data_IF_952117289969
#
_entry.id   IF_952117289969
#
_cell.length_a   1.000
_cell.length_b   1.000
_cell.length_c   1.000
_cell.angle_alpha   90.00
_cell.angle_beta   90.00
_cell.angle_gamma   90.00
#
_symmetry.space_group_name_H-M   'P 1'
#
loop_
_entity.id
_entity.type
_entity.pdbx_description
1 polymer ?
#
# COMPACT_ATOMS: atom_id res chain seq x y z
N UNK A 1 28.85 3.59 -5.35
CA UNK A 1 27.51 4.01 -5.29
C UNK A 1 26.27 3.72 -5.98
N UNK A 2 26.31 2.60 -5.65
CA UNK A 2 24.73 2.19 -6.74
C UNK A 2 23.22 2.05 -6.19
N UNK A 3 23.19 2.31 -4.88
CA UNK A 3 21.82 1.76 -4.02
C UNK A 3 21.23 3.21 -3.79
N UNK A 4 21.77 4.48 -3.89
CA UNK A 4 21.20 5.58 -3.92
C UNK A 4 20.31 6.03 -5.28
N UNK A 5 21.32 5.33 -6.07
CA UNK A 5 20.65 5.98 -7.32
C UNK A 5 19.69 4.75 -7.69
N UNK A 6 19.56 3.65 -6.90
CA UNK A 6 18.28 2.40 -7.55
C UNK A 6 17.39 3.51 -6.64
N UNK A 7 17.51 3.56 -5.88
CA UNK A 7 16.43 4.01 -4.83
C UNK A 7 15.50 5.57 -5.13
N UNK A 8 16.53 6.23 -5.79
CA UNK A 8 15.80 7.28 -6.60
C UNK A 8 15.03 7.20 -7.88
N UNK A 9 15.71 6.03 -8.40
CA UNK A 9 15.08 5.70 -9.71
C UNK A 9 13.52 4.62 -9.20
N UNK A 10 13.67 4.02 -8.93
CA UNK A 10 12.45 3.20 -7.69
C UNK A 10 11.39 4.17 -7.56
N UNK A 11 11.58 5.71 -7.32
CA UNK A 11 10.87 6.80 -6.44
C UNK A 11 10.23 6.97 -7.51
N UNK A 12 11.27 7.69 -9.08
CA UNK A 12 10.29 7.89 -9.63
C UNK A 12 9.99 6.98 -10.56
N UNK A 13 10.13 5.49 -10.47
CA UNK A 13 9.09 4.89 -11.20
C UNK A 13 8.17 4.66 -11.00
N UNK A 14 7.91 5.01 -9.71
CA UNK A 14 6.67 4.38 -8.61
C UNK A 14 5.80 6.31 -8.82
N UNK A 15 6.17 7.15 -8.80
CA UNK A 15 5.96 8.36 -9.18
C UNK A 15 5.63 8.65 -10.24
N UNK A 16 6.05 8.26 -11.66
CA UNK A 16 5.58 7.90 -12.87
C UNK A 16 4.73 6.88 -13.67
N UNK A 17 4.66 5.62 -12.49
CA UNK A 17 3.79 4.81 -12.46
C UNK A 17 2.10 5.52 -12.10
N UNK A 18 2.27 5.75 -11.02
CA UNK A 18 1.26 6.40 -10.11
C UNK A 18 0.43 7.59 -11.13
N UNK A 19 1.53 8.16 -11.64
CA UNK A 19 1.34 9.86 -12.19
C UNK A 19 0.33 8.69 -13.78
N UNK A 20 0.99 8.13 -14.56
CA UNK A 20 0.85 7.85 -15.91
C UNK A 20 -0.76 6.95 -15.84
N UNK A 21 -1.01 6.03 -14.80
CA UNK A 21 -1.88 5.44 -14.16
C UNK A 21 -3.13 6.54 -13.93
N UNK A 22 -2.73 7.58 -13.39
CA UNK A 22 -3.25 8.99 -13.58
C UNK A 22 -3.88 9.19 -14.63
N UNK A 23 -3.37 9.34 -15.82
CA UNK A 23 -3.13 10.07 -17.17
C UNK A 23 -4.35 9.28 -18.05
N UNK A 24 -4.22 7.59 -17.79
CA UNK A 24 -4.87 6.78 -19.00
C UNK A 24 -6.49 6.81 -18.52
N UNK A 25 -6.81 7.77 -19.70
CA UNK A 25 -8.51 7.85 -19.34
C UNK A 25 -9.01 6.84 -20.12
N UNK A 26 -8.79 5.46 -20.02
CA UNK A 26 -9.84 4.73 -20.80
C UNK A 26 -8.88 3.25 -21.12
N UNK A 27 -7.39 3.66 -21.60
CA UNK A 27 -6.36 2.30 -22.05
C UNK A 27 -5.26 1.81 -21.48
N UNK A 28 -5.72 0.44 -21.02
CA UNK A 28 -4.66 -0.19 -21.11
C UNK A 28 -5.14 -1.39 -19.99
N UNK A 29 -4.55 -2.71 -20.18
CA UNK A 29 -4.47 -4.01 -19.09
C UNK A 29 -3.95 -2.99 -17.92
N UNK A 30 -4.87 -3.05 -16.80
CA UNK A 30 -4.15 -1.97 -15.11
C UNK A 30 -3.63 -3.59 -14.42
N UNK A 31 -2.17 -3.63 -14.17
CA UNK A 31 -1.91 -4.38 -12.95
C UNK A 31 -1.83 -4.04 -11.55
N UNK A 32 -2.85 -4.33 -11.20
CA UNK A 32 -3.32 -4.16 -9.71
C UNK A 32 -2.49 -4.28 -8.65
N UNK A 33 -1.05 -5.05 -8.35
CA UNK A 33 -0.09 -5.53 -7.84
C UNK A 33 0.90 -4.23 -7.83
N UNK A 34 0.93 -3.91 -9.23
CA UNK A 34 1.72 -2.42 -9.66
C UNK A 34 1.31 -1.54 -8.86
N UNK A 35 -0.04 -1.56 -9.14
CA UNK A 35 -0.77 -0.52 -8.22
C UNK A 35 -0.67 -0.13 -6.64
N UNK A 36 -0.89 -1.10 -6.00
CA UNK A 36 -0.60 -1.11 -4.51
C UNK A 36 0.33 -1.10 -4.32
N UNK A 37 1.63 -1.66 -4.84
CA UNK A 37 3.06 -1.49 -4.45
C UNK A 37 3.47 -0.22 -4.38
N UNK A 38 3.19 0.23 -5.40
CA UNK A 38 3.87 2.07 -6.21
C UNK A 38 2.65 2.64 -4.63
N UNK A 39 1.76 2.56 -4.16
CA UNK A 39 1.08 3.04 -3.17
C UNK A 39 2.26 3.16 -1.60
N UNK A 40 2.31 1.60 -1.32
CA UNK A 40 3.13 1.20 0.07
C UNK A 40 4.14 1.85 -0.42
N UNK A 41 4.64 2.37 -1.30
CA UNK A 41 6.19 3.08 -1.97
C UNK A 41 5.86 4.61 -1.46
N UNK A 42 5.37 5.12 -1.69
CA UNK A 42 4.75 6.14 -1.64
C UNK A 42 4.19 6.63 -0.47
N UNK A 43 3.81 5.52 0.54
CA UNK A 43 3.64 5.96 1.64
C UNK A 43 5.10 4.95 2.35
N UNK A 44 5.73 4.61 1.82
CA UNK A 44 6.79 4.16 2.93
C UNK A 44 7.36 5.34 4.03
N UNK A 45 6.76 6.44 4.06
CA UNK A 45 7.82 7.46 5.27
C UNK A 45 6.75 7.36 6.28
N UNK A 46 5.55 6.48 6.30
CA UNK A 46 4.60 6.44 7.32
C UNK A 46 4.21 5.08 7.44
N UNK A 47 5.04 3.90 6.94
CA UNK A 47 5.17 2.99 7.31
C UNK A 47 6.36 2.55 7.78
N UNK A 48 7.71 2.95 7.93
CA UNK A 48 8.94 2.77 8.40
C UNK A 48 9.30 3.21 9.29
N UNK A 49 10.01 3.14 10.25
CA UNK A 49 10.17 3.55 11.44
C UNK A 49 10.21 5.12 11.79
N UNK A 50 9.59 5.70 12.48
CA UNK A 50 10.12 7.28 12.81
C UNK A 50 10.03 7.21 14.07
N UNK A 51 10.73 8.73 14.02
CA UNK A 51 10.79 9.05 15.48
C UNK A 51 9.54 9.05 16.84
N UNK A 52 8.56 8.99 16.15
CA UNK A 52 7.41 8.81 16.78
C UNK A 52 6.21 8.28 16.55
N UNK A 53 6.28 6.82 15.72
CA UNK A 53 5.39 5.92 15.83
C UNK A 53 6.76 4.52 15.35
N UNK A 54 6.26 3.13 15.92
CA UNK A 54 6.53 2.30 14.81
C UNK A 54 6.59 1.83 13.66
N UNK A 55 7.70 0.92 13.28
CA UNK A 55 8.04 0.11 11.61
C UNK A 55 6.39 -0.57 11.57
N UNK A 56 5.58 0.10 10.63
CA UNK A 56 4.45 -0.84 10.48
C UNK A 56 5.09 -2.09 9.53
N UNK A 57 4.48 -3.61 9.52
CA UNK A 57 5.15 -4.51 9.16
C UNK A 57 3.73 -4.83 7.82
N UNK A 58 4.32 -5.17 6.88
CA UNK A 58 3.69 -5.23 5.54
C UNK A 58 3.34 -7.07 5.10
N UNK A 59 2.17 -7.25 5.43
CA UNK A 59 2.23 -8.95 4.88
C UNK A 59 1.42 -8.53 3.51
N UNK A 60 1.96 -9.04 2.33
CA UNK A 60 1.60 -9.23 0.88
C UNK A 60 0.74 -10.10 0.57
N UNK A 61 -0.36 -10.82 0.43
CA UNK A 61 -0.53 -12.42 0.06
C UNK A 61 -1.23 -12.07 -1.37
N UNK A 62 -0.56 -12.08 -2.36
CA UNK A 62 -1.17 -11.77 -3.96
C UNK A 62 -1.72 -12.90 -4.46
N UNK A 63 -2.71 -13.06 -5.28
CA UNK A 63 -3.05 -14.19 -5.89
C UNK A 63 -2.75 -13.59 -7.49
N UNK A 64 -2.50 -15.08 -8.07
CA UNK A 64 -2.62 -14.53 -9.60
C UNK A 64 -3.70 -13.95 -10.01
N UNK A 65 -3.38 -12.17 -10.90
CA UNK A 65 -5.18 -11.97 -10.62
C UNK A 65 -4.73 -11.62 -12.80
N UNK A 66 -5.81 -11.53 -13.47
CA UNK A 66 -5.77 -10.77 -14.48
C UNK A 66 -5.41 -9.36 -14.64
N UNK A 67 -4.87 -9.40 -15.76
CA UNK A 67 -5.21 -7.42 -15.62
C UNK A 67 -6.68 -6.63 -16.12
N UNK A 68 -6.91 -5.49 -15.58
CA UNK A 68 -7.97 -5.26 -15.54
C UNK A 68 -8.13 -4.26 -16.33
N UNK A 69 -9.42 -3.84 -17.14
CA UNK A 69 -9.80 -2.91 -17.94
C UNK A 69 -11.05 -2.21 -17.24
N UNK A 70 -9.96 -0.98 -16.23
CA UNK A 70 -10.49 0.16 -15.45
C UNK A 70 -9.90 1.66 -15.38
N UNK A 71 -10.18 2.57 -14.87
CA UNK A 71 -9.85 3.42 -14.40
C UNK A 71 -8.95 3.93 -13.34
N UNK A 72 -7.31 3.19 -13.77
CA UNK A 72 -6.61 3.28 -13.19
C UNK A 72 -6.21 4.37 -12.18
N UNK A 73 -6.27 5.73 -12.40
CA UNK A 73 -6.77 6.89 -11.02
C UNK A 73 -7.69 6.50 -10.21
N UNK A 74 -8.70 6.36 -10.55
CA UNK A 74 -9.72 5.99 -9.80
C UNK A 74 -8.99 4.90 -8.44
N UNK A 75 -8.69 4.11 -9.00
CA UNK A 75 -8.00 2.59 -8.12
C UNK A 75 -7.28 3.20 -7.26
N UNK A 76 -6.50 4.14 -7.76
CA UNK A 76 -5.60 4.27 -7.03
C UNK A 76 -5.56 5.21 -6.07
N UNK A 77 -6.25 6.55 -6.26
CA UNK A 77 -6.74 7.01 -5.13
C UNK A 77 -7.71 6.01 -4.09
N UNK A 78 -8.31 5.37 -4.57
CA UNK A 78 -8.96 4.35 -3.28
C UNK A 78 -8.09 3.93 -2.70
N UNK A 79 -6.68 2.76 -3.46
CA UNK A 79 -5.82 2.90 -2.48
C UNK A 79 -4.73 3.33 -1.82
N UNK A 80 -4.57 4.76 -2.13
CA UNK A 80 -3.77 5.82 -1.15
C UNK A 80 -5.02 6.13 -0.15
N UNK A 81 -6.16 6.42 -0.33
CA UNK A 81 -6.86 7.01 0.53
C UNK A 81 -7.29 5.54 2.12
N UNK A 82 -7.23 4.21 1.35
CA UNK A 82 -7.63 3.46 2.19
C UNK A 82 -6.61 2.59 2.66
N UNK A 83 -5.29 2.73 2.42
CA UNK A 83 -4.17 2.15 3.57
C UNK A 83 -3.57 3.40 4.12
N UNK A 84 -3.69 5.00 3.83
CA UNK A 84 -4.16 5.93 4.77
C UNK A 84 -4.75 6.13 6.25
N UNK A 85 -5.98 5.50 5.55
CA UNK A 85 -7.21 5.78 6.95
C UNK A 85 -6.07 4.31 7.55
N UNK A 86 -5.97 3.20 7.38
CA UNK A 86 -5.49 2.13 8.42
C UNK A 86 -4.53 2.28 8.66
N UNK A 87 -3.09 3.04 8.09
CA UNK A 87 -1.97 3.59 8.95
C UNK A 87 -2.39 4.54 9.68
N UNK A 88 -3.46 5.66 9.67
CA UNK A 88 -4.10 6.71 10.70
C UNK A 88 -4.72 5.59 11.91
N UNK A 89 -5.54 4.93 11.57
CA UNK A 89 -6.12 3.79 12.98
C UNK A 89 -5.09 3.45 14.02
N UNK A 90 -3.74 2.87 13.11
CA UNK A 90 -2.88 2.11 13.64
C UNK A 90 -1.89 3.16 14.56
N UNK A 91 -1.61 4.61 13.57
CA UNK A 91 -0.27 5.34 14.72
C UNK A 91 -1.68 5.74 15.77
N UNK A 92 -3.00 6.33 15.72
CA UNK A 92 -3.88 6.37 16.96
C UNK A 92 -3.90 5.57 18.17
N UNK A 93 -3.76 4.45 17.86
CA UNK A 93 -3.66 3.44 18.92
C UNK A 93 -2.55 2.73 19.54
N UNK A 94 -1.59 3.28 18.72
CA UNK A 94 0.07 3.86 19.48
C UNK A 94 -0.01 4.72 20.43
N UNK A 95 -0.32 5.99 20.24
CA UNK A 95 -0.92 7.37 20.96
C UNK A 95 -1.36 6.71 22.26
N UNK A 96 -2.30 6.02 22.08
CA UNK A 96 -3.18 6.06 23.28
C UNK A 96 -2.22 4.94 24.49
N UNK A 97 -1.73 4.36 24.10
CA UNK A 97 -1.03 2.65 24.61
C UNK A 97 0.66 3.08 24.87
N UNK A 98 0.62 4.41 25.67
CA UNK A 98 2.20 4.81 26.34
C UNK A 98 2.02 3.96 27.59
N UNK A 99 1.13 3.22 27.78
CA UNK A 99 1.18 2.26 29.30
C UNK A 99 0.52 0.74 29.06
N UNK A 100 0.38 -0.27 28.11
CA UNK A 100 0.47 -1.38 28.06
C UNK A 100 1.59 -1.95 26.98
N UNK A 101 2.83 -2.56 28.02
CA UNK A 101 3.31 -3.36 27.90
C UNK A 101 3.01 -4.90 27.04
N UNK A 102 2.74 -4.94 25.85
CA UNK A 102 3.42 -6.23 24.66
C UNK A 102 3.36 -5.12 23.51
N UNK A 103 4.03 -4.91 23.14
CA UNK A 103 4.26 -4.05 21.78
C UNK A 103 4.65 -5.05 20.61
N UNK A 104 3.60 -5.76 20.51
CA UNK A 104 3.27 -6.71 19.05
C UNK A 104 4.09 -5.09 17.96
N UNK A 105 4.44 -5.37 17.26
CA UNK A 105 4.86 -4.64 16.18
C UNK A 105 3.39 -4.82 15.36
N UNK A 106 3.05 -3.55 15.20
CA UNK A 106 1.65 -3.48 14.41
C UNK A 106 1.77 -3.87 13.00
N UNK A 107 1.08 -4.75 12.34
CA UNK A 107 0.91 -5.23 10.94
C UNK A 107 -0.26 -5.03 10.01
N UNK A 108 -0.17 -5.04 8.95
CA UNK A 108 -1.18 -4.70 7.89
C UNK A 108 -1.12 -5.94 6.82
N UNK A 109 -2.00 -6.44 7.22
CA UNK A 109 -1.94 -7.63 5.74
C UNK A 109 -2.75 -7.30 4.41
N UNK A 110 -2.29 -7.53 3.13
CA UNK A 110 -2.56 -6.76 1.86
C UNK A 110 -2.90 -8.30 1.03
N UNK A 111 -4.21 -8.81 1.04
CA UNK A 111 -4.46 -9.90 0.08
C UNK A 111 -5.39 -9.47 -1.23
N UNK A 112 -5.07 -10.15 -1.94
CA UNK A 112 -5.88 -10.43 -3.43
C UNK A 112 -6.21 -11.43 -3.51
N UNK A 113 -7.19 -11.98 -4.59
CA UNK A 113 -8.15 -12.95 -4.89
C UNK A 113 -8.96 -12.68 -5.96
N UNK A 114 -8.91 -13.55 -6.91
CA UNK A 114 -9.95 -13.69 -7.78
C UNK A 114 -11.25 -14.21 -7.53
N UNK A 115 -12.00 -13.94 -7.59
CA UNK A 115 -13.08 -14.82 -7.43
C UNK A 115 -14.08 -15.14 -8.60
N UNK A 116 -15.74 -15.87 -9.04
CA UNK A 116 -15.80 -16.10 -10.23
C UNK A 116 -16.16 -14.31 -11.22
N UNK A 117 -16.66 -13.80 -10.54
CA UNK A 117 -16.94 -12.29 -11.31
C UNK A 117 -16.42 -10.79 -10.94
N UNK A 118 -15.36 -11.04 -9.86
CA UNK A 118 -14.91 -9.64 -9.06
C UNK A 118 -13.38 -10.44 -8.68
N UNK A 119 -12.77 -8.93 -8.98
CA UNK A 119 -11.29 -9.63 -7.73
C UNK A 119 -11.43 -8.83 -6.43
N UNK A 120 -11.44 -9.79 -5.53
CA UNK A 120 -11.52 -8.92 -4.47
C UNK A 120 -10.15 -8.47 -3.56
N UNK A 121 -9.92 -7.57 -2.63
CA UNK A 121 -9.05 -6.97 -2.15
C UNK A 121 -9.15 -6.20 -0.87
N UNK A 122 -8.54 -7.40 0.30
CA UNK A 122 -8.71 -7.43 1.80
C UNK A 122 -7.33 -6.12 2.02
N UNK A 123 -7.78 -5.30 2.63
CA UNK A 123 -6.50 -4.59 3.94
C UNK A 123 -7.61 -4.31 5.12
N UNK A 124 -6.27 -5.14 5.80
CA UNK A 124 -6.78 -5.44 7.64
C UNK A 124 -5.57 -5.21 8.32
N UNK A 125 -5.61 -4.46 9.57
CA UNK A 125 -4.77 -4.96 10.74
C UNK A 125 -4.89 -5.83 11.30
N UNK A 126 -3.83 -6.69 11.66
CA UNK A 126 -3.74 -8.17 12.28
C UNK A 126 -4.40 -7.70 13.74
N UNK A 127 -5.01 -8.85 14.14
CA UNK A 127 -5.79 -8.20 15.95
C UNK A 127 -4.48 -8.18 16.06
N UNK A 128 -4.34 -7.44 17.12
CA UNK A 128 -3.36 -6.77 18.50
C UNK A 128 -4.01 -7.71 19.86
#
# INVERSE_FOLDING_TARGET
>A
MQVGTKRIQDIGLSLRNFSRLDEAKHEGAVDLHTGLDSTLMLLAHRIKLQTHHPAINIVKIYQSLPNLECYARQLNQTFINTLSNVIDAIERTSQDIESAALQTQPEIHIRTAAAPSTIQIRIAMAPV
#
